data_IF_323460190780
#
_entry.id   IF_323460190780
#
_cell.length_a   1.000
_cell.length_b   1.000
_cell.length_c   1.000
_cell.angle_alpha   90.00
_cell.angle_beta   90.00
_cell.angle_gamma   90.00
#
_symmetry.space_group_name_H-M   'P 1'
#
loop_
_entity.id
_entity.type
_entity.pdbx_description
1 polymer ?
#
# COMPACT_ATOMS: atom_id res chain seq x y z
N UNK A 1 7.40 10.85 -20.51
CA UNK A 1 6.87 10.98 -18.92
C UNK A 1 7.51 9.73 -18.41
N UNK A 2 8.63 10.04 -17.29
CA UNK A 2 9.42 9.04 -16.99
C UNK A 2 9.28 7.93 -16.14
N UNK A 3 8.37 8.10 -15.23
CA UNK A 3 7.65 6.98 -14.09
C UNK A 3 6.35 7.07 -13.44
N UNK A 4 6.21 6.22 -12.46
CA UNK A 4 5.09 6.40 -11.65
C UNK A 4 4.96 6.09 -10.60
N UNK A 5 4.47 6.70 -9.70
CA UNK A 5 4.57 5.64 -8.05
C UNK A 5 3.49 4.94 -7.99
N UNK A 6 4.13 3.85 -6.88
CA UNK A 6 2.98 2.41 -7.15
C UNK A 6 3.35 2.42 -5.53
N UNK A 7 1.83 1.07 -5.01
CA UNK A 7 2.21 0.84 -3.87
C UNK A 7 1.83 -0.64 -4.01
N UNK A 8 2.08 -1.11 -2.86
CA UNK A 8 2.25 -2.57 -2.66
C UNK A 8 1.11 -3.24 -1.80
N UNK A 9 0.39 -2.30 -1.53
CA UNK A 9 -1.04 -2.38 -0.52
C UNK A 9 -1.31 -3.75 -0.18
N UNK A 10 -1.51 -4.08 -1.90
CA UNK A 10 -2.27 -5.68 -2.11
C UNK A 10 -1.55 -6.70 -1.62
N UNK A 11 -0.54 -6.46 -1.51
CA UNK A 11 0.64 -7.87 -1.74
C UNK A 11 0.86 -8.02 -0.22
N UNK A 12 1.47 -6.52 0.32
CA UNK A 12 1.68 -6.51 2.00
C UNK A 12 0.46 -7.22 2.27
N UNK A 13 -1.09 -7.03 1.99
CA UNK A 13 -2.23 -7.53 2.87
C UNK A 13 -2.50 -8.31 2.78
N UNK A 14 -2.05 -9.21 1.55
CA UNK A 14 -2.35 -10.76 1.11
C UNK A 14 -1.07 -11.21 2.26
N UNK A 15 0.12 -11.19 2.34
CA UNK A 15 1.29 -11.44 2.83
C UNK A 15 1.07 -11.43 4.65
N UNK A 16 0.47 -10.54 5.16
CA UNK A 16 -0.21 -10.72 6.40
C UNK A 16 -1.61 -11.40 6.32
N UNK A 17 -2.39 -11.54 5.77
CA UNK A 17 -3.55 -12.43 6.30
C UNK A 17 -2.96 -14.29 5.79
N UNK A 18 -1.93 -14.10 4.70
CA UNK A 18 -1.53 -15.49 4.97
C UNK A 18 -0.87 -15.56 6.38
N UNK A 19 0.06 -14.63 6.93
CA UNK A 19 0.65 -15.34 8.09
C UNK A 19 0.27 -15.22 9.37
N UNK A 20 -1.14 -14.35 9.37
CA UNK A 20 -1.97 -15.16 10.36
C UNK A 20 -3.36 -15.81 10.01
N UNK A 21 -3.33 -16.64 9.04
CA UNK A 21 -4.40 -16.84 8.93
C UNK A 21 -5.46 -16.72 8.57
N UNK A 22 -6.14 -15.55 8.18
CA UNK A 22 -7.01 -15.10 7.95
C UNK A 22 -6.97 -14.14 6.92
N UNK A 23 -8.93 -13.49 6.31
CA UNK A 23 -8.83 -13.07 5.54
C UNK A 23 -9.17 -11.66 5.93
N UNK A 24 -8.34 -10.73 5.21
CA UNK A 24 -8.09 -9.20 6.07
C UNK A 24 -8.83 -7.88 4.30
N UNK A 25 -10.00 -8.20 4.86
CA UNK A 25 -10.79 -7.62 3.36
C UNK A 25 -10.41 -5.90 3.89
N UNK A 26 -10.58 -5.15 2.95
CA UNK A 26 -10.26 -3.58 2.93
C UNK A 26 -11.27 -2.99 4.22
N UNK A 27 -12.13 -3.30 4.09
CA UNK A 27 -13.01 -2.44 5.42
C UNK A 27 -12.51 -3.32 7.33
N UNK A 28 -12.11 -4.51 6.68
CA UNK A 28 -11.12 -4.78 7.74
C UNK A 28 -10.00 -3.90 8.11
N UNK A 29 -9.04 -3.55 7.36
CA UNK A 29 -8.38 -2.82 7.37
C UNK A 29 -8.39 -1.22 7.52
N UNK A 30 -9.69 -0.67 7.36
CA UNK A 30 -10.10 0.12 7.74
C UNK A 30 -10.09 0.33 9.37
N UNK A 31 -10.95 -0.61 10.00
CA UNK A 31 -10.77 -0.82 11.15
C UNK A 31 -9.82 -0.92 11.95
N UNK A 32 -8.66 -1.49 11.51
CA UNK A 32 -7.37 -1.87 12.35
C UNK A 32 -6.60 -1.14 11.91
N UNK A 33 -6.98 0.33 11.11
CA UNK A 33 -5.64 1.02 11.10
C UNK A 33 -6.24 2.51 11.18
N UNK A 34 -7.32 2.60 11.09
CA UNK A 34 -8.31 3.79 10.72
C UNK A 34 -8.19 4.93 10.00
N UNK A 35 -8.13 4.13 8.82
CA UNK A 35 -7.96 4.61 7.16
C UNK A 35 -8.91 4.69 6.64
N UNK A 36 -9.23 6.22 6.11
CA UNK A 36 -10.52 5.97 5.33
C UNK A 36 -10.66 4.95 4.16
N UNK A 37 -11.63 4.02 4.65
CA UNK A 37 -12.50 3.02 3.23
C UNK A 37 -11.61 3.96 1.75
N UNK A 38 -12.38 5.15 1.38
CA UNK A 38 -11.62 5.64 0.15
C UNK A 38 -10.65 5.58 0.40
N UNK A 39 -9.31 6.42 0.45
CA UNK A 39 -8.00 5.94 0.39
C UNK A 39 -7.36 4.86 0.57
N UNK A 40 -7.92 3.73 1.18
CA UNK A 40 -7.70 2.19 1.10
C UNK A 40 -8.19 1.80 -0.24
N UNK A 41 -9.33 2.11 -0.75
CA UNK A 41 -9.64 1.77 -2.12
C UNK A 41 -8.60 2.56 -3.29
N UNK A 42 -8.37 3.35 -2.95
CA UNK A 42 -7.53 4.11 -4.49
C UNK A 42 -6.05 3.48 -3.92
N UNK A 43 -5.82 3.32 -3.10
CA UNK A 43 -4.44 2.79 -2.69
C UNK A 43 -4.25 1.31 -3.15
N UNK A 44 -5.38 0.61 -3.15
CA UNK A 44 -5.50 -0.50 -3.68
C UNK A 44 -5.46 -0.64 -5.12
N UNK A 45 -6.27 0.40 -5.90
CA UNK A 45 -5.99 0.22 -6.78
C UNK A 45 -4.84 1.28 -8.06
N UNK A 46 -3.95 1.86 -7.12
CA UNK A 46 -2.83 2.02 -7.63
C UNK A 46 -3.27 3.89 -8.19
N UNK A 47 -4.81 4.43 -7.67
CA UNK A 47 -5.38 5.67 -8.23
C UNK A 47 -4.68 6.76 -7.43
N UNK A 48 -4.16 6.63 -6.27
CA UNK A 48 -3.47 7.77 -5.61
C UNK A 48 -2.20 8.83 -6.53
N UNK A 49 -3.25 9.81 -6.23
CA UNK A 49 -1.85 10.94 -6.81
C UNK A 49 -1.18 11.67 -5.61
N UNK A 50 -1.94 11.52 -4.29
CA UNK A 50 -0.41 12.03 -3.68
C UNK A 50 -1.00 10.79 -2.23
N UNK A 51 0.64 10.75 -1.85
CA UNK A 51 0.80 9.88 -0.94
C UNK A 51 0.88 10.90 0.78
N UNK A 52 0.09 11.09 1.36
CA UNK A 52 -0.03 11.64 2.97
C UNK A 52 0.55 11.13 3.82
N UNK A 53 1.60 11.88 4.76
CA UNK A 53 2.25 11.35 5.63
C UNK A 53 1.66 10.40 6.79
N UNK A 54 0.23 10.69 7.03
CA UNK A 54 -0.11 9.93 8.22
C UNK A 54 -0.77 9.07 7.71
N UNK A 55 -1.30 8.84 6.54
CA UNK A 55 -1.70 7.11 5.89
C UNK A 55 -0.60 6.43 6.05
N UNK A 56 0.66 6.84 5.23
CA UNK A 56 1.81 5.81 4.90
C UNK A 56 2.27 5.41 6.71
N UNK A 57 1.99 6.56 7.14
CA UNK A 57 2.68 6.04 8.81
C UNK A 57 1.61 4.96 9.56
N UNK A 58 0.57 5.06 9.54
CA UNK A 58 -0.59 4.06 9.79
C UNK A 58 -0.14 2.66 8.96
N UNK A 59 -0.27 2.47 7.73
CA UNK A 59 0.17 1.52 6.87
C UNK A 59 1.59 1.00 7.65
N UNK A 60 2.30 1.78 7.25
CA UNK A 60 3.55 1.34 7.68
C UNK A 60 3.73 0.50 9.21
N UNK A 61 3.19 1.47 10.52
CA UNK A 61 3.32 0.58 11.67
C UNK A 61 2.43 -0.77 11.66
N UNK A 62 1.03 -0.52 10.93
CA UNK A 62 0.35 -2.06 10.63
C UNK A 62 1.19 -3.21 9.91
N UNK A 63 1.61 -3.03 8.42
CA UNK A 63 2.52 -3.92 8.11
C UNK A 63 4.04 -4.30 8.69
N UNK A 64 4.16 -3.66 9.94
CA UNK A 64 5.33 -3.11 10.65
C UNK A 64 6.37 -3.40 9.47
N UNK A 65 6.74 -2.55 8.01
CA UNK A 65 7.22 -2.72 7.33
C UNK A 65 8.32 -0.74 6.63
N UNK A 66 8.48 -0.57 6.20
CA UNK A 66 9.52 0.61 5.83
C UNK A 66 8.69 1.07 4.58
N UNK A 67 9.07 2.47 4.32
CA UNK A 67 8.31 3.25 3.05
C UNK A 67 9.01 2.63 2.08
N UNK A 68 10.02 1.87 2.05
CA UNK A 68 10.26 1.42 0.64
C UNK A 68 9.64 0.40 0.56
N UNK A 69 9.40 -0.77 1.56
CA UNK A 69 8.30 -2.10 1.21
C UNK A 69 6.99 -1.59 0.47
N UNK A 70 6.22 -0.10 0.94
CA UNK A 70 5.32 -0.08 1.05
C UNK A 70 4.65 0.53 -0.27
N UNK A 71 5.71 1.73 -0.85
CA UNK A 71 5.76 2.83 -1.96
C UNK A 71 7.04 2.29 -3.26
N UNK A 72 6.68 2.29 -4.11
CA UNK A 72 7.70 2.21 -5.20
C UNK A 72 7.38 3.25 -6.17
N UNK A 73 8.90 3.55 -6.78
CA UNK A 73 8.76 4.11 -8.34
C UNK A 73 9.03 3.70 -9.25
N UNK A 74 8.07 3.31 -10.16
CA UNK A 74 8.62 2.52 -11.42
C UNK A 74 8.94 3.27 -12.48
N UNK A 75 9.67 3.03 -12.79
CA UNK A 75 10.30 4.17 -14.44
C UNK A 75 10.15 3.38 -15.89
N UNK A 76 9.39 4.24 -16.77
CA UNK A 76 8.91 3.88 -17.85
C UNK A 76 10.04 3.52 -18.86
N UNK A 77 11.33 3.97 -18.39
CA UNK A 77 12.69 3.78 -18.87
C UNK A 77 13.34 3.07 -18.32
N UNK A 78 12.63 1.83 -18.41
CA UNK A 78 13.89 0.95 -17.57
C UNK A 78 14.72 0.05 -18.81
N UNK A 79 15.73 0.88 -18.40
CA UNK A 79 16.98 0.14 -19.18
C UNK A 79 17.54 -1.61 -18.28
N UNK A 80 16.67 -2.33 -19.31
CA UNK A 80 17.29 -3.75 -19.22
C UNK A 80 19.14 -3.85 -19.34
N UNK A 81 19.12 -4.52 -18.45
CA UNK A 81 21.09 -4.48 -18.51
C UNK A 81 21.13 -5.83 -17.93
#
# INVERSE_FOLDING_TARGET
MPGKITNRLRLLLAEKATREQRNIPLKQLQRETGVAWSTLNSWANNQVSRYDAPVILALCDYFKCQVGDLIRYESEEITPT
#
